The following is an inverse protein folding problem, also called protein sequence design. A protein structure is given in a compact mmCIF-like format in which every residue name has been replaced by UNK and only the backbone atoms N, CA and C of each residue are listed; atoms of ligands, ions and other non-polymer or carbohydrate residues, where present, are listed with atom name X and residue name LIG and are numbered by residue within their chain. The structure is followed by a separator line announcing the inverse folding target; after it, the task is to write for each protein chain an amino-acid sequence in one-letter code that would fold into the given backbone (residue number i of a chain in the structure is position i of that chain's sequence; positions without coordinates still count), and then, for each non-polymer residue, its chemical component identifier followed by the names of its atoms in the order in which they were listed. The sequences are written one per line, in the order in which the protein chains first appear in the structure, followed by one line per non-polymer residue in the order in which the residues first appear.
data_IF_466396089707
#
_entry.id   IF_466396089707
#
_cell.length_a   1.000
_cell.length_b   1.000
_cell.length_c   1.000
_cell.angle_alpha   90.00
_cell.angle_beta   90.00
_cell.angle_gamma   90.00
#
_symmetry.space_group_name_H-M   'P 1'
#
loop_
_entity.id
_entity.type
_entity.pdbx_description
1 polymer ?
#
# COMPACT_ATOMS: atom_id res chain seq x y z
N UNK A 1 4.00 9.45 6.73
CA UNK A 1 5.38 10.45 7.91
C UNK A 1 4.88 11.01 8.88
N UNK A 2 4.08 12.10 8.85
CA UNK A 2 3.75 12.98 9.95
C UNK A 2 3.16 11.97 11.02
N UNK A 3 2.02 10.94 10.84
CA UNK A 3 1.36 10.02 11.65
C UNK A 3 2.88 9.09 12.30
N UNK A 4 3.79 9.01 11.56
CA UNK A 4 4.46 7.99 12.10
C UNK A 4 5.55 8.80 12.71
N UNK A 5 5.69 10.01 12.89
CA UNK A 5 6.76 10.74 14.16
C UNK A 5 5.67 11.26 14.37
N UNK A 6 4.81 11.14 15.22
CA UNK A 6 3.61 11.43 16.05
C UNK A 6 3.75 10.10 17.62
N UNK A 7 3.26 9.10 16.28
CA UNK A 7 3.56 7.78 16.91
C UNK A 7 4.84 7.12 17.81
N UNK A 8 6.22 7.97 17.11
CA UNK A 8 7.77 8.20 17.61
C UNK A 8 7.67 9.01 18.91
N UNK A 9 6.85 9.95 18.93
CA UNK A 9 6.48 10.69 20.08
C UNK A 9 5.45 10.39 20.78
N UNK A 10 5.32 9.33 21.16
CA UNK A 10 4.22 8.25 22.13
C UNK A 10 2.55 8.67 21.54
N UNK A 11 1.85 9.75 20.58
CA UNK A 11 0.91 9.34 20.63
C UNK A 11 0.06 8.05 20.13
N UNK A 12 -1.09 7.36 20.03
CA UNK A 12 -1.49 6.37 19.70
C UNK A 12 -2.68 6.68 18.39
N UNK A 13 -2.03 5.57 17.60
CA UNK A 13 -3.37 5.59 16.73
C UNK A 13 -4.34 4.91 17.23
N UNK A 14 -5.72 5.59 16.47
CA UNK A 14 -6.86 5.51 17.03
C UNK A 14 -7.38 5.98 18.35
N UNK A 15 -6.30 6.72 18.64
CA UNK A 15 -5.80 7.67 19.70
C UNK A 15 -6.30 9.24 19.77
N UNK A 16 -4.79 9.94 19.36
CA UNK A 16 -4.81 11.16 18.95
C UNK A 16 -4.62 11.22 17.45
N UNK A 17 -4.78 10.58 16.73
CA UNK A 17 -4.92 10.69 15.13
C UNK A 17 -5.42 9.14 14.45
N UNK A 18 -6.82 9.18 13.61
CA UNK A 18 -7.45 8.13 12.75
C UNK A 18 -7.57 8.11 11.69
N UNK A 19 -7.26 6.97 10.68
CA UNK A 19 -7.53 7.00 9.73
C UNK A 19 -7.90 5.19 9.49
N UNK A 20 -8.50 4.54 8.27
CA UNK A 20 -9.65 3.39 8.06
C UNK A 20 -8.17 2.21 8.18
N UNK A 21 -7.18 2.64 7.84
CA UNK A 21 -6.00 2.09 7.58
C UNK A 21 -5.77 0.98 8.76
N UNK A 22 -5.28 0.01 8.68
CA UNK A 22 -4.58 -0.84 9.76
C UNK A 22 -3.47 -0.56 10.32
N UNK A 23 -3.02 -0.90 11.88
CA UNK A 23 -1.62 -0.17 11.88
C UNK A 23 -0.56 -0.24 11.31
N UNK A 24 0.11 -1.64 10.85
CA UNK A 24 1.02 -1.99 10.38
C UNK A 24 1.96 -0.89 9.10
N UNK A 25 1.14 -0.36 8.58
CA UNK A 25 1.65 0.85 7.53
C UNK A 25 2.20 1.88 8.58
N UNK A 26 1.64 2.53 9.56
CA UNK A 26 2.02 3.27 10.74
C UNK A 26 3.51 2.95 11.22
N UNK A 27 3.30 1.52 11.64
CA UNK A 27 4.40 1.24 12.31
C UNK A 27 5.81 0.82 11.07
N UNK A 28 4.97 0.52 9.94
CA UNK A 28 6.20 0.25 8.86
C UNK A 28 6.99 1.64 8.64
N UNK A 29 6.35 2.66 8.68
CA UNK A 29 6.89 4.18 8.25
C UNK A 29 7.15 4.94 9.54
N UNK A 30 7.03 4.52 10.83
CA UNK A 30 7.71 4.99 11.84
C UNK A 30 8.70 4.30 12.24
N UNK A 31 9.29 2.69 11.46
CA UNK A 31 10.59 1.97 11.82
C UNK A 31 11.75 2.60 10.33
N UNK A 32 11.01 2.96 9.32
CA UNK A 32 11.13 3.93 8.41
C UNK A 32 11.79 5.05 8.68
N UNK A 33 11.37 5.96 9.68
CA UNK A 33 11.84 7.76 10.22
C UNK A 33 12.92 6.99 11.46
N UNK A 34 12.75 5.88 12.26
CA UNK A 34 14.16 5.39 13.32
C UNK A 34 15.43 5.16 12.61
N UNK A 35 15.10 4.57 11.26
CA UNK A 35 16.09 3.78 10.30
C UNK A 35 17.08 5.06 9.83
N UNK A 36 16.10 5.64 8.82
CA UNK A 36 16.16 6.48 7.87
C UNK A 36 16.08 7.84 7.96
N UNK A 37 14.81 8.60 9.00
CA UNK A 37 14.72 9.75 9.13
C UNK A 37 13.28 9.78 9.02
N UNK A 38 13.09 10.83 9.77
CA UNK A 38 11.05 10.95 9.00
C UNK A 38 11.00 11.90 7.91
N UNK A 39 11.76 11.91 7.02
CA UNK A 39 11.53 12.74 5.61
C UNK A 39 10.96 11.96 4.68
N UNK A 40 11.45 12.29 3.20
CA UNK A 40 10.49 11.65 2.56
C UNK A 40 11.48 10.73 1.93
N UNK A 41 13.24 11.18 2.20
CA UNK A 41 14.08 10.42 2.00
C UNK A 41 14.22 8.96 2.57
N UNK A 42 14.05 8.71 4.12
CA UNK A 42 13.90 8.00 4.98
C UNK A 42 12.80 6.98 4.22
N UNK A 43 11.47 6.98 3.74
CA UNK A 43 10.64 6.27 3.55
C UNK A 43 10.81 5.88 2.22
N UNK A 44 11.71 6.35 1.49
CA UNK A 44 12.65 5.97 0.07
C UNK A 44 13.43 4.86 0.22
N UNK A 45 14.19 5.17 1.49
CA UNK A 45 15.66 4.17 1.55
C UNK A 45 14.67 3.04 2.38
N UNK A 46 13.86 3.11 3.14
CA UNK A 46 13.03 2.08 3.39
C UNK A 46 11.89 1.05 2.14
N UNK A 47 11.85 1.52 1.03
CA UNK A 47 10.78 1.20 0.38
C UNK A 47 11.70 0.20 -0.76
N UNK A 48 12.89 0.90 -0.71
CA UNK A 48 14.69 0.18 -1.53
C UNK A 48 14.72 -0.84 -0.95
N UNK A 49 14.76 -0.96 0.48
CA UNK A 49 15.54 -2.34 1.26
C UNK A 49 14.13 -3.16 1.14
N UNK A 50 12.80 -2.86 1.17
CA UNK A 50 11.81 -4.01 0.89
C UNK A 50 11.65 -4.27 -0.30
N UNK A 51 12.15 -3.84 -1.64
CA UNK A 51 11.99 -4.28 -2.77
C UNK A 51 12.82 -4.97 -2.80
N UNK A 52 14.24 -4.62 -2.42
CA UNK A 52 15.72 -5.82 -2.22
C UNK A 52 15.05 -7.08 -2.16
N UNK A 53 14.73 -6.90 -0.59
CA UNK A 53 13.90 -8.60 -0.22
C UNK A 53 13.15 -9.29 -0.62
N UNK A 54 12.13 -7.80 -1.23
CA UNK A 54 11.04 -9.24 -2.26
C UNK A 54 11.64 -9.52 -3.44
N UNK A 55 12.76 -8.42 -3.77
CA UNK A 55 13.53 -9.26 -5.19
C UNK A 55 14.24 -10.26 -4.78
N UNK A 56 14.97 -10.75 -3.54
CA UNK A 56 15.70 -11.75 -3.29
C UNK A 56 14.50 -13.04 -2.94
N UNK A 57 13.46 -12.87 -2.11
CA UNK A 57 12.64 -14.03 -2.39
C UNK A 57 11.97 -14.32 -3.63
N UNK A 58 11.42 -13.49 -4.35
CA UNK A 58 11.08 -13.79 -5.36
C UNK A 58 12.41 -14.59 -6.24
N UNK A 59 13.29 -14.36 -6.52
CA UNK A 59 14.72 -15.27 -7.41
C UNK A 59 14.58 -16.36 -6.59
N UNK A 60 14.70 -16.38 -4.99
CA UNK A 60 14.75 -17.77 -4.14
C UNK A 60 13.55 -18.83 -4.27
N UNK A 61 12.04 -18.38 -4.68
CA UNK A 61 11.13 -18.71 -5.17
C UNK A 61 11.00 -19.76 -6.36
N UNK A 62 11.99 -18.72 -7.53
CA UNK A 62 12.16 -18.77 -8.73
C UNK A 62 12.86 -19.76 -9.49
N UNK A 63 14.24 -19.41 -8.31
CA UNK A 63 15.27 -20.41 -8.92
C UNK A 63 15.35 -22.26 -9.03
N UNK A 64 14.10 -22.97 -8.82
CA UNK A 64 14.06 -23.97 -8.83
C UNK A 64 13.50 -24.66 -9.97
N UNK A 65 12.82 -23.08 -10.56
CA UNK A 65 11.98 -23.00 -12.27
C UNK A 65 13.26 -22.75 -13.09
N UNK A 66 14.00 -22.51 -12.83
CA UNK A 66 15.63 -22.71 -13.73
C UNK A 66 16.21 -21.11 -13.67
N UNK A 67 17.29 -20.60 -14.27
CA UNK A 67 17.85 -19.68 -14.39
C UNK A 67 17.47 -18.42 -14.57
N UNK A 68 16.33 -18.37 -16.12
CA UNK A 68 15.83 -17.44 -16.46
C UNK A 68 15.10 -17.06 -15.62
N UNK A 69 13.74 -17.75 -15.08
CA UNK A 69 12.70 -17.80 -14.76
C UNK A 69 12.78 -16.63 -12.94
N UNK A 70 14.01 -17.11 -12.60
CA UNK A 70 14.76 -16.87 -11.44
C UNK A 70 15.35 -15.30 -11.50
N UNK A 71 15.63 -14.70 -12.70
CA UNK A 71 16.22 -13.56 -12.94
C UNK A 71 15.07 -12.56 -13.70
N UNK A 72 14.15 -13.05 -14.31
CA UNK A 72 12.96 -12.22 -14.81
C UNK A 72 12.08 -12.10 -14.23
N UNK A 73 11.94 -13.03 -12.71
CA UNK A 73 10.85 -12.85 -11.70
C UNK A 73 10.91 -11.34 -10.89
N UNK A 74 11.94 -10.91 -10.78
CA UNK A 74 11.83 -9.64 -9.78
C UNK A 74 12.14 -8.16 -11.00
N UNK A 75 12.93 -8.78 -12.05
CA UNK A 75 12.81 -7.62 -13.37
C UNK A 75 11.24 -7.36 -13.77
N UNK A 76 10.17 -8.24 -14.29
CA UNK A 76 8.72 -8.02 -14.19
C UNK A 76 8.03 -7.65 -12.88
N UNK A 77 8.40 -8.03 -11.66
CA UNK A 77 7.46 -8.26 -11.09
C UNK A 77 7.58 -6.79 -10.67
N UNK A 78 8.86 -6.05 -9.73
CA UNK A 78 9.47 -4.97 -9.39
C UNK A 78 10.01 -3.82 -10.24
N UNK A 79 10.77 -4.42 -11.05
CA UNK A 79 11.38 -3.13 -12.16
C UNK A 79 10.63 -2.38 -13.04
N UNK A 80 9.29 -3.34 -13.11
CA UNK A 80 8.04 -3.09 -13.78
C UNK A 80 7.12 -2.02 -13.41
N UNK A 81 7.23 -2.52 -12.09
CA UNK A 81 6.53 -1.55 -11.07
C UNK A 81 6.98 -0.23 -11.04
N UNK A 82 7.76 -0.35 -10.44
CA UNK A 82 8.71 1.25 -10.24
C UNK A 82 8.89 2.03 -12.04
N UNK A 83 8.96 1.32 -12.96
CA UNK A 83 9.01 1.83 -14.27
C UNK A 83 7.28 3.00 -14.55
N UNK A 84 6.69 2.17 -13.74
CA UNK A 84 5.30 3.12 -14.22
C UNK A 84 4.72 3.63 -13.08
N UNK A 85 5.12 3.64 -11.61
CA UNK A 85 4.32 4.00 -10.61
C UNK A 85 4.21 5.10 -10.12
N UNK A 86 3.67 5.87 -10.00
CA UNK A 86 3.33 7.56 -9.57
C UNK A 86 3.66 7.61 -8.22
N UNK A 87 4.68 8.57 -7.87
CA UNK A 87 5.23 8.92 -6.28
C UNK A 87 4.00 8.47 -5.17
N UNK A 88 2.89 9.05 -5.77
CA UNK A 88 1.52 8.64 -4.43
C UNK A 88 1.71 7.10 -4.18
N UNK A 89 1.51 5.99 -5.91
CA UNK A 89 1.57 4.87 -5.53
C UNK A 89 2.66 3.96 -4.28
N UNK A 90 3.60 4.68 -4.28
CA UNK A 90 4.74 4.13 -3.70
C UNK A 90 4.74 4.11 -1.97
N UNK A 91 5.12 2.96 -1.71
CA UNK A 91 4.39 2.47 0.29
C UNK A 91 3.17 2.48 0.40
N UNK A 92 2.38 2.06 -0.79
CA UNK A 92 0.86 1.45 -0.40
C UNK A 92 1.12 0.67 0.36
N UNK A 93 0.11 -0.09 1.09
CA UNK A 93 -0.43 -0.79 1.74
C UNK A 93 -0.42 -2.16 1.15
N UNK A 94 -1.06 -2.43 -0.13
CA UNK A 94 -1.04 -3.58 -1.29
C UNK A 94 0.40 -3.89 -1.83
N UNK A 95 1.09 -2.80 -1.96
CA UNK A 95 2.74 -2.90 -2.34
C UNK A 95 3.24 -3.65 -0.83
N UNK A 96 3.35 -3.13 0.37
CA UNK A 96 3.86 -3.73 1.14
C UNK A 96 3.55 -5.02 1.47
N UNK A 97 2.04 -5.35 1.73
CA UNK A 97 1.97 -7.14 1.83
C UNK A 97 2.53 -7.67 0.98
N UNK A 98 3.33 -7.36 -0.32
CA UNK A 98 4.15 -8.02 -1.56
C UNK A 98 4.90 -9.00 -0.54
N UNK A 99 5.31 -8.24 -0.01
CA UNK A 99 6.65 -9.19 1.19
C UNK A 99 6.11 -10.24 2.01
N UNK A 100 5.04 -10.27 3.00
CA UNK A 100 4.73 -10.94 3.83
C UNK A 100 3.89 -12.48 3.38
N UNK A 101 3.62 -12.08 2.34
CA UNK A 101 2.79 -13.04 1.68
C UNK A 101 3.88 -13.84 0.51
N UNK A 102 5.07 -13.13 -0.02
CA UNK A 102 6.44 -13.86 -0.64
C UNK A 102 6.86 -14.34 0.32
N UNK A 103 7.20 -14.40 1.44
CA UNK A 103 7.74 -15.03 2.72
C UNK A 103 6.57 -16.62 2.95
N UNK A 104 5.60 -16.04 3.00
CA UNK A 104 4.62 -16.78 3.24
C UNK A 104 4.62 -17.82 2.37
N UNK A 105 4.57 -17.72 0.59
CA UNK A 105 4.57 -18.88 -0.17
C UNK A 105 6.02 -19.70 -0.53
N UNK A 106 6.97 -18.97 0.29
CA UNK A 106 8.40 -19.57 0.53
C UNK A 106 8.39 -20.79 1.62
N UNK A 107 7.71 -20.31 2.61
CA UNK A 107 7.61 -21.05 3.82
C UNK A 107 6.56 -22.35 3.24
N UNK A 108 5.88 -22.15 2.61
CA UNK A 108 4.91 -23.20 1.98
C UNK A 108 5.05 -24.11 1.09
N UNK A 109 6.48 -23.85 0.11
CA UNK A 109 6.61 -24.26 -1.48
C UNK A 109 8.17 -25.08 -0.83
N UNK A 110 9.00 -24.61 0.09
CA UNK A 110 10.13 -24.99 0.54
C UNK A 110 9.90 -26.27 0.77
N UNK A 111 11.00 -27.54 0.74
CA UNK A 111 10.64 -28.97 0.74
C UNK A 111 11.55 -29.14 1.93
N UNK A 112 12.27 -28.32 2.46
CA UNK A 112 13.00 -28.63 3.36
C UNK A 112 13.48 -29.75 4.32
N UNK A 113 14.18 -30.47 4.43
CA UNK A 113 14.41 -31.78 5.25
C UNK A 113 14.44 -31.92 6.57
N UNK A 114 13.43 -32.22 7.65
CA UNK A 114 13.86 -32.08 8.96
C UNK A 114 12.26 -31.06 9.44
N UNK A 115 12.09 -32.06 11.03
CA UNK A 115 11.09 -31.85 11.84
C UNK A 115 11.19 -30.19 12.05
N UNK A 116 12.17 -30.10 12.93
CA UNK A 116 12.41 -28.22 13.39
C UNK A 116 12.00 -27.71 11.99
N UNK A 117 12.76 -28.03 10.53
CA UNK A 117 12.62 -26.86 9.76
C UNK A 117 11.05 -26.81 9.52
N UNK A 118 10.67 -27.58 9.92
CA UNK A 118 8.61 -27.49 8.78
C UNK A 118 8.35 -26.73 10.24
N UNK A 119 8.66 -26.77 11.48
CA UNK A 119 8.38 -26.20 12.57
C UNK A 119 8.57 -24.58 12.37
N UNK A 120 9.71 -24.46 12.22
CA UNK A 120 9.85 -22.95 11.80
C UNK A 120 9.32 -22.17 10.79
N UNK A 121 9.14 -23.06 10.00
CA UNK A 121 8.34 -22.45 8.44
C UNK A 121 7.08 -21.90 8.92
N UNK A 122 6.37 -22.95 9.37
CA UNK A 122 4.85 -22.93 9.60
C UNK A 122 4.88 -21.65 10.45
N UNK A 123 5.62 -21.42 11.79
CA UNK A 123 5.59 -20.26 12.63
C UNK A 123 5.55 -19.57 11.84
N UNK A 124 6.62 -19.06 11.26
CA UNK A 124 6.98 -17.92 9.82
C UNK A 124 5.77 -17.95 8.98
N UNK A 125 4.95 -18.75 8.63
CA UNK A 125 4.28 -18.51 8.11
C UNK A 125 2.45 -18.01 8.86
N UNK A 126 2.48 -18.50 10.19
CA UNK A 126 1.49 -17.84 10.86
C UNK A 126 1.79 -16.00 10.96
N UNK A 127 3.35 -16.20 11.31
CA UNK A 127 3.59 -14.80 11.56
C UNK A 127 3.31 -13.79 10.44
N UNK A 128 3.54 -14.56 9.29
CA UNK A 128 3.38 -13.74 7.76
C UNK A 128 1.69 -13.47 7.71
N UNK A 129 1.30 -14.55 8.15
CA UNK A 129 -1.02 -13.77 8.31
C UNK A 129 -1.07 -12.98 9.06
N UNK A 130 -0.18 -12.78 10.16
CA UNK A 130 -0.49 -11.47 10.98
C UNK A 130 0.06 -10.65 10.53
N UNK A 131 1.11 -10.81 9.81
CA UNK A 131 1.61 -9.38 9.07
C UNK A 131 0.75 -8.97 8.50
N UNK A 132 0.03 -9.87 7.41
CA UNK A 132 -1.01 -9.38 6.24
C UNK A 132 -2.13 -9.08 7.01
N UNK A 133 -2.77 -9.62 8.08
CA UNK A 133 -4.09 -8.79 8.52
C UNK A 133 -3.31 -7.45 9.10
N UNK A 134 -2.50 -6.79 9.92
CA UNK A 134 -1.88 -6.08 10.37
C UNK A 134 -1.94 -4.70 9.60
N UNK A 135 -1.35 -5.43 7.88
CA UNK A 135 -1.12 -4.22 7.32
C UNK A 135 -2.91 -4.19 5.67
N UNK A 136 -3.40 -5.32 6.29
CA UNK A 136 -4.45 -5.05 5.02
C UNK A 136 -5.49 -6.02 5.27
N UNK A 137 -6.97 -6.02 6.48
CA UNK A 137 -7.58 -7.15 6.69
C UNK A 137 -7.96 -8.11 5.66
N UNK A 138 -8.54 -7.21 4.81
CA UNK A 138 -9.23 -7.98 3.57
C UNK A 138 -8.95 -8.55 2.62
N UNK A 139 -6.99 -8.80 3.08
CA UNK A 139 -6.16 -9.92 2.30
C UNK A 139 -5.87 -10.81 3.15
N UNK A 140 -6.50 -11.13 4.50
CA UNK A 140 -6.10 -12.31 4.87
C UNK A 140 -7.05 -13.38 4.00
N UNK A 141 -8.12 -13.65 3.35
CA UNK A 141 -8.58 -14.59 2.77
C UNK A 141 -7.37 -15.42 1.60
N UNK A 142 -6.38 -14.30 1.16
CA UNK A 142 -5.25 -14.67 -0.02
C UNK A 142 -4.30 -15.43 0.55
N UNK A 143 -4.31 -15.26 1.95
CA UNK A 143 -2.65 -15.75 3.18
C UNK A 143 -3.75 -17.12 3.48
N UNK A 144 -4.54 -16.57 3.56
CA UNK A 144 -4.93 -18.01 4.24
C UNK A 144 -5.25 -19.52 3.18
N UNK A 145 -6.13 -18.96 2.20
CA UNK A 145 -6.09 -20.12 0.97
C UNK A 145 -4.83 -20.40 0.33
N UNK A 146 -3.51 -19.69 0.83
CA UNK A 146 -2.60 -20.23 0.23
C UNK A 146 -1.88 -21.31 1.28
N UNK A 147 -2.04 -20.92 2.50
CA UNK A 147 -2.20 -22.07 3.58
C UNK A 147 -2.88 -23.13 3.77
N UNK A 148 -4.32 -23.09 3.22
CA UNK A 148 -4.99 -23.91 3.25
C UNK A 148 -4.27 -24.93 1.73
N UNK A 149 -4.12 -24.80 0.63
CA UNK A 149 -3.78 -25.03 -0.34
C UNK A 149 -2.41 -26.08 0.23
N UNK A 150 -1.29 -25.33 0.75
CA UNK A 150 -0.52 -26.39 1.26
C UNK A 150 -0.76 -27.60 2.30
N UNK A 151 -1.46 -27.32 3.06
CA UNK A 151 -2.16 -28.22 4.00
C UNK A 151 -3.11 -29.04 3.69
N UNK A 152 -3.82 -28.89 2.10
CA UNK A 152 -4.24 -29.58 1.27
C UNK A 152 -4.03 -30.75 0.49
N UNK A 153 -2.58 -29.94 -0.33
CA UNK A 153 -1.23 -30.85 -0.73
C UNK A 153 -0.34 -31.51 0.01
N UNK A 154 -0.41 -31.60 1.27
CA UNK A 154 0.25 -32.08 2.53
C UNK A 154 -0.66 -33.17 2.64
N UNK A 155 -1.50 -33.28 2.57
CA UNK A 155 -3.31 -34.52 3.52
C UNK A 155 -3.48 -35.08 2.44
N UNK A 156 -3.78 -34.66 0.94
CA UNK A 156 -4.35 -35.58 -0.34
C UNK A 156 -3.43 -35.96 -1.34
N UNK A 157 -2.30 -35.24 -1.57
CA UNK A 157 -0.92 -35.44 -2.12
C UNK A 157 -0.03 -36.37 -1.87
N UNK A 158 0.25 -35.74 -0.60
CA UNK A 158 1.74 -36.44 0.18
C UNK A 158 1.09 -37.11 1.30
N UNK A 159 -0.62 -37.95 1.18
CA UNK A 159 -0.72 -38.49 2.41
C UNK A 159 -0.68 -38.44 3.26
N UNK A 160 -0.21 -37.31 4.25
CA UNK A 160 -0.01 -36.91 5.46
C UNK A 160 -0.76 -37.27 6.76
N UNK A 161 -0.34 -38.03 7.62
CA UNK A 161 -1.62 -37.92 8.83
C UNK A 161 -2.70 -37.06 9.03
N UNK A 162 -3.13 -36.46 9.28
CA UNK A 162 -3.73 -35.05 10.07
C UNK A 162 -2.96 -35.24 11.53
N UNK A 163 -2.51 -36.67 12.00
CA UNK A 163 -1.75 -36.35 13.37
C UNK A 163 -0.35 -34.75 13.35
N UNK A 164 -0.07 -35.36 12.18
CA UNK A 164 1.25 -34.79 11.54
C UNK A 164 1.27 -33.36 11.02
N UNK A 165 0.16 -33.18 10.19
CA UNK A 165 -0.24 -32.01 10.02
C UNK A 165 -0.61 -31.09 11.36
N UNK A 166 -1.53 -31.14 12.14
CA UNK A 166 -1.78 -30.51 13.36
C UNK A 166 -0.30 -30.35 13.54
N UNK A 167 0.14 -31.18 14.29
CA UNK A 167 1.12 -30.97 15.53
C UNK A 167 2.23 -30.32 14.49
N UNK A 168 2.77 -30.23 13.15
CA UNK A 168 3.60 -29.91 12.75
C UNK A 168 3.44 -28.63 11.64
N UNK A 169 2.44 -28.41 11.57
CA UNK A 169 2.12 -27.35 10.67
C UNK A 169 0.76 -26.27 11.41
N UNK A 170 -0.46 -26.63 11.54
CA UNK A 170 -1.29 -25.77 12.01
C UNK A 170 -1.08 -25.60 13.27
N UNK A 171 -0.76 -26.30 14.33
CA UNK A 171 -0.12 -25.23 16.01
C UNK A 171 1.22 -24.61 15.57
N UNK A 172 2.41 -24.76 14.42
CA UNK A 172 3.12 -24.10 14.50
C UNK A 172 3.05 -22.75 13.92
N UNK A 173 1.60 -22.35 13.12
CA UNK A 173 1.41 -21.73 12.22
C UNK A 173 0.52 -20.82 13.06
N UNK A 174 -0.45 -21.25 14.04
CA UNK A 174 -1.33 -20.61 15.22
C UNK A 174 -0.21 -20.15 16.55
N UNK A 175 0.36 -20.80 16.65
CA UNK A 175 1.84 -20.36 17.22
C UNK A 175 2.37 -18.94 16.91
N UNK A 176 2.78 -18.73 15.81
CA UNK A 176 3.31 -17.75 14.74
C UNK A 176 2.73 -16.75 14.77
N UNK A 177 1.26 -17.22 14.28
CA UNK A 177 0.05 -15.87 14.46
C UNK A 177 -0.06 -15.09 15.47
N UNK A 178 -0.17 -15.82 16.91
CA UNK A 178 -0.55 -15.45 17.66
C UNK A 178 0.35 -14.76 18.31
N UNK A 179 1.59 -15.18 18.17
CA UNK A 179 3.02 -14.50 18.86
C UNK A 179 3.72 -13.06 18.39
N UNK A 180 2.77 -12.99 16.94
CA UNK A 180 3.08 -11.72 16.73
C UNK A 180 1.45 -11.12 16.76
N UNK A 181 0.58 -11.40 16.99
CA UNK A 181 -0.74 -10.38 17.04
C UNK A 181 -1.08 -10.49 18.69
N UNK A 182 -0.62 -10.80 19.75
CA UNK A 182 -1.17 -10.52 20.76
C UNK A 182 -0.38 -9.30 21.40
N UNK A 183 0.98 -9.46 21.07
CA UNK A 183 1.89 -8.29 21.61
C UNK A 183 1.13 -6.94 21.06
N UNK A 184 0.68 -6.79 19.93
CA UNK A 184 -0.15 -5.61 19.29
C UNK A 184 -1.41 -5.49 19.71
N UNK A 185 -2.47 -6.39 20.21
CA UNK A 185 -3.62 -6.42 20.83
C UNK A 185 -3.27 -5.66 22.28
N UNK A 186 -2.45 -6.39 22.99
CA UNK A 186 -2.07 -6.10 24.44
C UNK A 186 -1.82 -4.50 24.15
N UNK A 187 -0.72 -3.90 23.22
CA UNK A 187 -0.54 -2.75 23.42
C UNK A 187 -1.66 -1.63 22.83
N UNK A 188 -2.37 -1.68 22.37
CA UNK A 188 -3.74 -1.23 21.86
C UNK A 188 -4.46 -1.30 23.12
N UNK A 189 -4.72 -2.43 23.81
CA UNK A 189 -5.39 -2.00 24.91
C UNK A 189 -4.65 -1.84 26.06
N UNK A 190 -3.77 -1.21 26.16
CA UNK A 190 -2.77 -0.60 27.55
C UNK A 190 -2.82 1.15 27.22
N UNK A 191 -2.99 0.94 25.82
CA UNK A 191 -3.33 2.35 24.99
C UNK A 191 -4.79 2.64 25.07
N UNK A 192 -5.78 2.00 25.45
CA UNK A 192 -7.40 2.32 25.19
C UNK A 192 -8.01 2.41 23.73
N UNK A 193 -6.98 2.17 22.82
CA UNK A 193 -7.36 2.64 21.60
C UNK A 193 -7.89 1.09 20.77
N UNK A 194 -7.91 -0.59 21.54
CA UNK A 194 -8.43 -1.36 21.14
C UNK A 194 -9.75 -1.53 20.89
N UNK A 195 -10.54 -0.58 21.38
CA UNK A 195 -12.25 -0.53 21.10
C UNK A 195 -12.60 0.10 19.60
N UNK A 196 -11.82 1.36 19.60
CA UNK A 196 -11.69 1.92 18.74
C UNK A 196 -11.51 1.65 17.05
N UNK A 197 -9.86 0.53 17.83
CA UNK A 197 -9.40 -0.42 16.51
C UNK A 197 -10.10 -1.41 15.77
N UNK A 198 -10.88 -1.94 16.63
CA UNK A 198 -12.12 -2.97 15.83
C UNK A 198 -12.97 -2.40 15.59
N UNK A 199 -13.84 -0.87 16.10
CA UNK A 199 -14.69 -0.53 15.24
C UNK A 199 -14.28 0.30 14.19
N UNK A 200 -13.22 0.85 13.51
CA UNK A 200 -13.05 1.14 12.57
C UNK A 200 -12.69 -0.25 11.60
N UNK A 201 -12.08 -1.27 11.87
CA UNK A 201 -11.87 -2.46 11.07
C UNK A 201 -13.16 -3.61 11.04
N UNK A 202 -14.19 -3.02 11.81
CA UNK A 202 -15.14 -3.94 11.38
C UNK A 202 -17.09 -3.64 11.20
N UNK A 203 -16.58 -2.22 11.71
CA UNK A 203 -17.94 -1.32 11.91
C UNK A 203 -18.32 -0.81 10.97
N UNK A 204 -17.05 0.63 10.81
CA UNK A 204 -17.05 1.76 10.00
C UNK A 204 -17.19 1.44 8.87
N UNK A 205 -16.53 0.47 8.14
CA UNK A 205 -16.55 0.19 6.60
C UNK A 205 -18.42 -0.18 6.03
N UNK A 206 -19.38 -1.15 7.00
CA UNK A 206 -20.74 -0.95 6.84
C UNK A 206 -21.19 0.14 7.06
N UNK A 207 -20.97 0.90 8.29
CA UNK A 207 -21.52 2.51 8.08
C UNK A 207 -21.75 3.34 7.18
N UNK A 208 -19.99 3.36 6.46
CA UNK A 208 -19.89 4.35 5.49
C UNK A 208 -20.66 3.82 4.00
N UNK A 209 -20.81 2.23 3.89
CA UNK A 209 -21.46 1.79 2.99
C UNK A 209 -22.87 1.98 3.02
N UNK A 210 -23.25 2.29 4.13
CA UNK A 210 -24.72 2.63 4.07
C UNK A 210 -25.17 4.01 4.14
N UNK A 211 -24.23 5.18 4.72
CA UNK A 211 -24.22 6.05 4.13
C UNK A 211 -24.01 6.53 2.48
N UNK A 212 -23.53 5.76 1.84
CA UNK A 212 -22.83 6.38 0.91
C UNK A 212 -23.01 5.37 -0.18
N UNK A 213 -24.36 5.06 -0.39
CA UNK A 213 -24.46 3.62 -1.26
C UNK A 213 -24.02 3.25 -2.18
N UNK A 214 -23.45 4.33 -3.25
CA UNK A 214 -23.27 4.43 -4.26
C UNK A 214 -21.53 4.08 -5.13
N UNK A 215 -21.89 2.73 -5.93
CA UNK A 215 -20.84 1.80 -6.08
C UNK A 215 -20.14 2.47 -7.64
N UNK A 216 -18.89 2.46 -7.11
CA UNK A 216 -18.14 2.92 -8.21
C UNK A 216 -17.44 2.60 -9.34
N UNK A 217 -18.37 1.53 -10.03
CA UNK A 217 -17.72 0.28 -10.84
C UNK A 217 -16.72 1.23 -11.93
N UNK A 218 -17.44 2.22 -12.53
CA UNK A 218 -16.66 3.09 -13.39
C UNK A 218 -15.19 3.38 -12.63
N UNK A 219 -14.73 3.53 -11.81
CA UNK A 219 -13.69 3.65 -11.07
C UNK A 219 -12.89 2.32 -10.89
N UNK A 220 -13.28 1.29 -10.20
CA UNK A 220 -13.04 -0.18 -10.73
C UNK A 220 -12.49 -0.32 -11.90
N UNK A 221 -12.82 0.05 -12.83
CA UNK A 221 -13.11 -0.35 -14.58
C UNK A 221 -11.92 0.46 -14.94
N UNK A 222 -11.89 1.97 -14.79
CA UNK A 222 -10.56 2.62 -14.69
C UNK A 222 -9.04 2.41 -14.62
N UNK A 223 -9.32 2.09 -13.49
CA UNK A 223 -8.18 1.39 -12.32
C UNK A 223 -7.78 0.16 -12.93
N UNK A 224 -8.19 -1.00 -13.31
CA UNK A 224 -8.01 -2.27 -14.03
C UNK A 224 -7.90 -2.11 -15.46
N UNK A 225 -8.66 -0.78 -16.13
CA UNK A 225 -7.76 -0.39 -17.52
C UNK A 225 -6.49 0.16 -17.50
N UNK A 226 -6.12 1.18 -16.32
CA UNK A 226 -4.81 1.15 -16.33
C UNK A 226 -3.91 -0.17 -16.24
N UNK A 227 -4.19 -0.52 -14.93
CA UNK A 227 -2.91 -1.39 -14.58
C UNK A 227 -3.05 -2.47 -15.92
N UNK A 228 -4.00 -2.92 -16.67
CA UNK A 228 -4.16 -3.96 -17.86
C UNK A 228 -3.49 -2.92 -18.95
N UNK A 229 -3.09 -2.18 -18.74
CA UNK A 229 -2.59 -0.89 -19.81
C UNK A 229 -0.70 -0.69 -19.48
N UNK A 230 -0.53 -0.94 -18.03
CA UNK A 230 0.96 -0.97 -17.60
C UNK A 230 1.73 -2.45 -17.81
N UNK A 231 0.59 -3.93 -17.53
CA UNK A 231 1.25 -5.11 -17.96
C UNK A 231 0.73 -5.75 -18.85
N UNK A 232 0.21 -5.45 -19.89
CA UNK A 232 -0.20 -5.94 -21.30
C UNK A 232 0.63 -6.89 -21.83
N UNK A 233 1.61 -6.30 -21.75
CA UNK A 233 3.17 -7.32 -22.84
C UNK A 233 3.28 -8.51 -21.74
N UNK A 234 3.01 -8.71 -20.13
CA UNK A 234 3.32 -9.67 -19.54
C UNK A 234 2.49 -10.54 -19.66
N UNK A 235 0.67 -10.65 -19.59
CA UNK A 235 -0.08 -11.32 -20.05
C UNK A 235 -0.32 -12.74 -20.35
N UNK A 236 0.24 -12.30 -22.09
CA UNK A 236 0.50 -13.98 -22.65
C UNK A 236 1.32 -14.61 -21.37
N UNK A 237 2.35 -14.48 -20.88
CA UNK A 237 3.27 -15.53 -20.87
C UNK A 237 3.06 -15.51 -19.10
N UNK A 238 2.09 -14.58 -18.49
CA UNK A 238 1.17 -14.97 -17.17
C UNK A 238 0.37 -16.37 -17.39
N UNK A 239 -0.50 -16.34 -18.48
CA UNK A 239 -1.41 -17.30 -19.01
C UNK A 239 0.07 -18.19 -19.43
N UNK A 240 -0.15 -18.72 -20.02
CA UNK A 240 1.33 -19.58 -20.35
C UNK A 240 1.53 -20.33 -18.97
N UNK A 241 2.47 -19.34 -17.85
CA UNK A 241 3.16 -20.09 -17.05
C UNK A 241 2.12 -20.64 -16.10
N UNK A 242 0.85 -19.65 -16.03
CA UNK A 242 -0.94 -20.20 -15.18
C UNK A 242 -0.89 -21.92 -15.95
N UNK A 243 -1.64 -21.63 -17.01
CA UNK A 243 -1.91 -23.39 -17.66
C UNK A 243 -0.64 -23.91 -17.68
N UNK A 244 0.66 -24.17 -18.23
CA UNK A 244 1.36 -24.87 -17.61
C UNK A 244 1.81 -25.34 -16.35
N UNK A 245 1.91 -24.90 -15.37
CA UNK A 245 1.92 -24.71 -14.08
C UNK A 245 0.88 -25.56 -13.18
N UNK A 246 -0.67 -24.77 -13.10
CA UNK A 246 -1.27 -25.80 -13.26
C UNK A 246 -1.61 -27.22 -13.47
N UNK A 247 -1.15 -27.84 -14.90
CA UNK A 247 -1.15 -28.70 -15.51
C UNK A 247 -0.04 -30.20 -14.64
N UNK A 248 0.66 -28.88 -14.20
CA UNK A 248 2.01 -29.76 -13.32
C UNK A 248 1.93 -30.15 -11.95
N UNK A 249 0.60 -29.56 -11.53
CA UNK A 249 0.16 -29.87 -9.87
C UNK A 249 0.76 -28.45 -9.26
N UNK A 250 1.92 -27.48 -9.86
CA UNK A 250 2.41 -27.28 -8.74
C UNK A 250 2.21 -26.10 -7.97
N UNK A 251 2.14 -26.30 -6.38
CA UNK A 251 1.65 -25.74 -5.69
C UNK A 251 2.35 -23.95 -5.69
N UNK A 252 3.08 -23.39 -6.61
CA UNK A 252 3.45 -22.30 -6.35
C UNK A 252 2.30 -21.37 -7.34
N UNK A 253 1.68 -22.43 -8.56
CA UNK A 253 1.28 -21.96 -9.56
C UNK A 253 -0.70 -21.28 -8.64
N UNK A 254 -0.57 -22.55 -7.65
CA UNK A 254 -1.85 -22.68 -7.40
C UNK A 254 -1.69 -21.72 -5.96
N UNK A 255 -1.07 -21.17 -5.60
CA UNK A 255 -1.14 -20.09 -4.60
C UNK A 255 -1.08 -18.33 -5.54
N UNK A 256 -0.22 -18.80 -7.30
CA UNK A 256 -0.14 -17.17 -7.09
C UNK A 256 -1.17 -17.06 -7.74
N UNK A 257 -1.77 -18.12 -8.18
CA UNK A 257 -3.42 -17.85 -8.87
C UNK A 257 -4.71 -17.42 -8.04
N UNK A 258 -4.26 -18.41 -6.77
CA UNK A 258 -5.29 -17.38 -5.92
C UNK A 258 -4.81 -16.38 -5.34
N UNK A 259 -3.67 -15.69 -4.82
CA UNK A 259 -3.01 -14.16 -5.00
C UNK A 259 -3.76 -13.46 -5.99
N UNK A 260 -3.69 -13.54 -7.09
CA UNK A 260 -4.47 -12.73 -8.60
C UNK A 260 -6.23 -13.04 -8.30
N UNK A 261 -7.03 -14.29 -7.95
CA UNK A 261 -7.85 -14.24 -8.04
C UNK A 261 -8.27 -13.95 -7.04
N UNK A 262 -8.48 -14.06 -5.31
CA UNK A 262 -8.93 -13.71 -4.15
C UNK A 262 -8.62 -11.89 -4.06
N UNK A 263 -7.19 -11.89 -4.29
CA UNK A 263 -6.47 -10.79 -4.25
C UNK A 263 -7.57 -9.38 -5.50
N UNK A 264 -7.95 -10.22 -6.58
CA UNK A 264 -9.17 -9.52 -7.40
C UNK A 264 -10.31 -9.45 -6.91
N UNK A 265 -11.08 -10.34 -6.21
CA UNK A 265 -12.02 -10.13 -4.96
C UNK A 265 -12.53 -9.29 -4.25
N UNK A 266 -11.25 -9.62 -3.60
CA UNK A 266 -10.65 -8.41 -2.44
C UNK A 266 -10.72 -6.70 -2.59
N UNK A 267 -10.15 -6.59 -3.87
CA UNK A 267 -10.28 -4.97 -4.34
C UNK A 267 -11.39 -4.83 -4.72
N UNK A 268 -12.57 -5.64 -5.42
CA UNK A 268 -13.70 -5.48 -5.75
C UNK A 268 -14.86 -5.08 -4.47
N UNK A 269 -14.47 -6.11 -3.50
CA UNK A 269 -15.34 -5.83 -2.47
C UNK A 269 -15.20 -4.97 -1.90
N UNK A 270 -13.95 -3.68 -2.15
CA UNK A 270 -13.75 -2.39 -1.13
C UNK A 270 -14.51 -1.22 -2.18
N UNK A 271 -15.64 -1.46 -2.19
CA UNK A 271 -16.52 -0.57 -2.66
C UNK A 271 -16.41 0.69 -2.29
N UNK A 272 -15.90 1.48 -1.07
CA UNK A 272 -15.66 2.58 -1.24
C UNK A 272 -14.56 3.43 -1.71
N UNK A 273 -13.83 2.95 -2.44
CA UNK A 273 -12.85 3.59 -3.24
C UNK A 273 -12.08 1.81 -4.19
N UNK A 274 -11.61 3.01 -5.11
CA UNK A 274 -10.85 2.09 -6.51
C UNK A 274 -9.68 2.78 -7.08
N UNK A 275 -8.89 3.49 -6.28
CA UNK A 275 -7.86 3.85 -6.75
C UNK A 275 -6.65 3.06 -7.61
N UNK A 276 -6.10 3.17 -8.16
CA UNK A 276 -4.97 2.77 -9.39
C UNK A 276 -3.57 1.88 -8.35
N UNK A 277 -3.61 2.32 -7.00
CA UNK A 277 -2.65 1.54 -6.36
C UNK A 277 -3.10 0.36 -5.73
N UNK A 278 -4.33 -0.18 -5.71
CA UNK A 278 -5.49 -1.39 -4.95
C UNK A 278 -4.74 -2.60 -6.07
N UNK A 279 -4.09 -2.05 -7.47
CA UNK A 279 -3.73 -2.71 -7.84
C UNK A 279 -2.70 -3.22 -8.25
N UNK A 280 -1.74 -2.43 -6.81
CA UNK A 280 -0.06 -2.54 -6.85
C UNK A 280 0.13 -4.23 -6.28
N UNK A 281 -0.89 -4.45 -5.91
CA UNK A 281 -1.35 -6.26 -5.54
C UNK A 281 -0.27 -7.29 -6.48
N UNK A 282 -0.82 -6.71 -7.57
CA UNK A 282 -0.85 -7.92 -8.85
C UNK A 282 0.44 -7.90 -9.39
N UNK A 283 1.03 -6.75 -9.46
CA UNK A 283 2.59 -6.72 -9.94
C UNK A 283 3.35 -8.07 -9.68
N UNK A 284 3.66 -8.33 -8.25
CA UNK A 284 4.24 -9.68 -8.14
C UNK A 284 3.66 -10.71 -8.86
N UNK A 285 2.47 -11.43 -8.70
CA UNK A 285 1.68 -12.41 -9.16
C UNK A 285 2.24 -12.24 -10.30
N UNK A 286 1.51 -11.54 -11.13
CA UNK A 286 1.94 -11.65 -12.40
C UNK A 286 3.11 -11.41 -12.75
N UNK A 287 4.07 -10.27 -12.48
CA UNK A 287 5.21 -10.51 -12.80
C UNK A 287 6.12 -12.16 -12.91
N UNK A 288 6.04 -12.55 -11.63
CA UNK A 288 5.89 -14.62 -11.54
C UNK A 288 5.28 -15.24 -12.47
N UNK A 289 4.28 -15.16 -12.37
CA UNK A 289 3.83 -15.82 -13.47
C UNK A 289 4.12 -15.66 -14.76
N UNK A 290 4.42 -14.58 -15.39
CA UNK A 290 5.13 -14.07 -16.86
C UNK A 290 6.69 -14.65 -16.89
N UNK A 291 7.04 -14.79 -15.71
CA UNK A 291 8.08 -15.29 -15.35
C UNK A 291 8.54 -16.52 -15.57
N UNK A 292 7.78 -17.07 -15.10
CA UNK A 292 7.88 -18.52 -15.62
C UNK A 292 7.09 -19.36 -16.24
N UNK A 293 6.02 -18.80 -17.30
CA UNK A 293 5.45 -18.64 -18.76
C UNK A 293 6.75 -18.55 -19.57
N UNK A 294 7.35 -17.45 -19.40
CA UNK A 294 8.87 -17.25 -20.24
C UNK A 294 9.76 -18.17 -20.73
N UNK A 295 10.01 -18.44 -19.19
CA UNK A 295 10.95 -19.84 -18.85
C UNK A 295 10.97 -20.91 -19.80
N UNK A 296 9.27 -21.30 -19.18
CA UNK A 296 9.12 -22.65 -19.86
C UNK A 296 9.11 -22.31 -21.36
N UNK A 297 8.75 -21.27 -21.78
CA UNK A 297 8.77 -21.52 -22.97
C UNK A 297 10.44 -21.70 -23.95
N UNK A 298 10.73 -20.65 -23.32
CA UNK A 298 12.01 -20.46 -23.46
C UNK A 298 13.06 -22.15 -23.59
N UNK A 299 12.37 -23.05 -22.43
CA UNK A 299 13.27 -24.03 -22.21
C UNK A 299 12.68 -25.15 -22.97
N UNK A 300 11.17 -24.93 -23.65
CA UNK A 300 10.87 -25.76 -24.80
C UNK A 300 11.29 -25.35 -26.26
N UNK A 301 11.79 -24.58 -26.74
CA UNK A 301 12.64 -24.05 -27.83
C UNK A 301 13.89 -24.15 -27.76
N UNK A 302 14.74 -24.05 -26.76
CA UNK A 302 15.69 -24.80 -26.48
C UNK A 302 16.14 -26.47 -26.97
N UNK A 303 14.75 -27.41 -26.23
CA UNK A 303 15.11 -29.06 -26.40
C UNK A 303 14.51 -29.24 -27.98
N UNK A 304 13.52 -28.22 -28.26
CA UNK A 304 12.98 -28.36 -29.68
C UNK A 304 14.63 -28.01 -30.80
N UNK A 305 15.55 -27.41 -29.83
CA UNK A 305 16.93 -27.52 -31.17
C UNK A 305 16.51 -26.57 -32.54
N UNK A 306 15.25 -25.76 -32.41
CA UNK A 306 14.74 -24.99 -33.15
C UNK A 306 15.10 -23.33 -32.99
N UNK A 307 16.07 -22.71 -33.97
CA UNK A 307 16.91 -21.37 -33.70
C UNK A 307 15.84 -20.30 -33.64
N UNK A 308 14.72 -20.94 -34.66
CA UNK A 308 13.90 -19.69 -34.97
C UNK A 308 12.88 -19.36 -33.86
N UNK A 309 12.59 -20.49 -33.15
CA UNK A 309 12.07 -20.24 -31.90
C UNK A 309 12.53 -19.73 -30.54
N UNK A 310 14.11 -19.81 -30.81
CA UNK A 310 15.02 -18.68 -30.00
C UNK A 310 14.85 -17.82 -30.03
N UNK A 311 14.70 -17.59 -31.21
CA UNK A 311 15.12 -15.80 -31.67
C UNK A 311 13.56 -15.25 -31.57
N UNK A 312 12.42 -15.62 -31.89
CA UNK A 312 11.31 -15.29 -31.17
C UNK A 312 10.95 -15.20 -30.23
N UNK A 313 11.41 -15.94 -29.21
CA UNK A 313 11.34 -15.71 -27.49
C UNK A 313 12.62 -14.76 -27.62
N UNK A 314 13.71 -14.99 -28.19
CA UNK A 314 14.26 -13.30 -27.55
C UNK A 314 14.15 -12.31 -28.16
N UNK A 315 13.33 -11.96 -28.87
CA UNK A 315 12.99 -10.96 -29.59
C UNK A 315 11.11 -10.65 -28.63
N UNK A 316 10.56 -11.18 -28.12
CA UNK A 316 9.19 -11.07 -27.33
C UNK A 316 9.98 -10.86 -26.05
N UNK A 317 11.25 -11.23 -25.57
CA UNK A 317 12.14 -10.52 -24.03
C UNK A 317 12.27 -9.20 -24.34
N UNK A 318 12.67 -9.13 -25.49
CA UNK A 318 13.45 -7.56 -26.20
C UNK A 318 11.85 -6.56 -26.10
N UNK A 319 11.14 -6.97 -26.64
CA UNK A 319 9.38 -6.53 -26.66
C UNK A 319 9.12 -6.08 -25.43
N UNK A 320 8.91 -7.10 -24.39
CA UNK A 320 8.92 -7.06 -23.06
C UNK A 320 9.55 -6.06 -22.08
N UNK A 321 11.13 -5.85 -22.03
CA UNK A 321 12.23 -5.18 -21.58
C UNK A 321 11.66 -4.07 -22.13
N UNK A 322 11.22 -3.54 -23.37
CA UNK A 322 11.72 -1.91 -23.87
C UNK A 322 10.24 -1.62 -23.58
N UNK A 323 8.84 -2.30 -23.59
CA UNK A 323 7.96 -1.79 -23.62
C UNK A 323 7.15 -1.52 -21.99
N UNK A 324 8.02 -2.62 -21.23
CA UNK A 324 7.63 -2.73 -19.89
C UNK A 324 8.72 -1.79 -18.50
N UNK A 325 10.34 -1.96 -19.68
CA UNK A 325 11.11 -1.20 -18.91
C UNK A 325 11.37 0.09 -19.27
N UNK A 326 12.34 -0.29 -20.09
CA UNK A 326 13.32 1.26 -21.12
C UNK A 326 12.46 2.17 -21.55
N UNK A 327 11.11 2.12 -21.76
CA UNK A 327 10.44 3.44 -22.27
C UNK A 327 10.04 3.78 -21.08
N UNK A 328 9.20 3.13 -20.07
CA UNK A 328 8.65 4.04 -18.81
C UNK A 328 9.93 4.73 -18.29
N UNK A 329 11.11 4.40 -18.03
CA UNK A 329 11.74 4.74 -17.11
C UNK A 329 12.85 6.09 -18.23
N UNK A 330 12.78 5.69 -19.32
CA UNK A 330 12.81 6.50 -20.03
C UNK A 330 12.73 7.89 -20.40
N UNK A 331 11.11 7.86 -19.97
CA UNK A 331 9.75 9.20 -19.74
C UNK A 331 10.19 9.87 -18.53
N UNK A 332 10.74 8.84 -17.54
CA UNK A 332 10.30 9.44 -15.93
C UNK A 332 12.04 9.87 -16.09
N UNK A 333 13.10 9.21 -16.92
CA UNK A 333 13.95 10.10 -16.71
C UNK A 333 14.18 11.16 -17.31
N UNK A 334 13.48 11.08 -18.56
CA UNK A 334 13.13 12.83 -19.08
C UNK A 334 12.47 13.66 -18.23
N UNK A 335 11.73 13.22 -17.65
CA UNK A 335 10.84 14.31 -16.70
C UNK A 335 11.32 14.92 -15.51
N UNK A 336 11.88 14.06 -14.67
CA UNK A 336 13.07 14.10 -13.68
C UNK A 336 14.20 15.18 -14.39
N UNK A 337 15.16 15.35 -15.75
CA UNK A 337 15.59 15.64 -16.17
C UNK A 337 15.33 16.84 -16.47
N UNK A 338 14.01 17.10 -16.86
CA UNK A 338 13.88 18.03 -17.70
C UNK A 338 12.97 19.18 -16.65
N UNK A 339 12.68 18.79 -15.49
CA UNK A 339 12.29 19.16 -13.91
C UNK A 339 13.95 20.12 -12.98
N UNK A 340 14.92 19.31 -13.64
CA UNK A 340 16.16 19.75 -12.56
C UNK A 340 16.58 20.45 -13.94
N UNK A 341 16.84 20.84 -14.94
CA UNK A 341 17.10 21.70 -16.11
C UNK A 341 16.48 23.34 -15.76
N UNK A 342 15.60 22.98 -15.07
CA UNK A 342 15.20 24.85 -14.06
C UNK A 342 15.34 24.21 -12.49
N UNK A 343 16.18 25.50 -11.84
CA UNK A 343 15.95 25.41 -10.88
C UNK A 343 15.31 24.94 -9.88
N UNK A 344 15.20 24.09 -9.26
CA UNK A 344 14.21 23.29 -8.38
C UNK A 344 14.34 23.06 -7.30
N UNK A 345 14.20 23.51 -6.30
CA UNK A 345 14.50 23.39 -4.74
C UNK A 345 13.87 21.74 -4.15
N UNK A 346 14.85 21.22 -3.56
CA UNK A 346 15.43 19.96 -3.12
C UNK A 346 13.66 19.49 -2.81
N UNK A 347 12.78 20.31 -2.42
CA UNK A 347 11.35 20.08 -2.28
C UNK A 347 10.19 19.69 -2.91
N UNK A 348 10.84 20.41 -4.36
CA UNK A 348 10.39 19.83 -5.74
C UNK A 348 9.80 18.68 -6.03
N UNK A 349 11.31 18.34 -5.95
CA UNK A 349 11.41 16.29 -6.61
C UNK A 349 10.09 16.09 -5.89
N UNK A 350 9.77 15.50 -4.64
CA UNK A 350 8.14 15.38 -4.17
C UNK A 350 6.60 15.33 -4.86
N UNK A 351 7.00 16.63 -5.43
CA UNK A 351 5.63 17.54 -6.34
C UNK A 351 5.68 17.50 -7.73
N UNK A 352 6.58 16.39 -8.60
CA UNK A 352 5.92 16.30 -9.75
C UNK A 352 4.53 15.47 -10.08
N UNK A 353 3.49 15.00 -9.26
CA UNK A 353 1.87 14.92 -9.05
C UNK A 353 1.33 15.66 -9.33
N UNK A 354 1.13 15.76 -10.37
CA UNK A 354 0.16 16.60 -11.52
C UNK A 354 -1.46 17.02 -11.42
N UNK A 355 -1.56 16.06 -10.15
CA UNK A 355 -3.22 15.89 -10.00
C UNK A 355 -3.58 16.48 -8.52
N UNK A 356 -2.42 16.89 -7.77
CA UNK A 356 -2.76 17.00 -5.94
C UNK A 356 -2.25 18.24 -5.66
N UNK A 357 -2.92 19.47 -6.49
CA UNK A 357 -2.03 20.61 -6.30
C UNK A 357 -0.11 20.59 -6.54
N UNK A 358 0.00 21.37 -7.75
CA UNK A 358 1.72 21.21 -7.56
C UNK A 358 2.42 21.26 -6.22
N UNK A 359 3.18 20.78 -5.80
CA UNK A 359 4.41 20.63 -4.98
C UNK A 359 5.12 22.26 -4.34
N UNK A 360 4.92 22.82 -5.18
CA UNK A 360 5.29 24.30 -5.01
C UNK A 360 4.24 25.10 -4.49
N UNK A 361 3.03 24.87 -4.59
CA UNK A 361 1.94 25.82 -4.28
C UNK A 361 1.32 25.32 -2.65
N UNK A 362 1.79 23.70 -2.72
CA UNK A 362 1.62 22.85 -0.78
C UNK A 362 2.91 23.85 -0.19
N UNK A 363 4.10 23.65 -0.93
CA UNK A 363 5.59 24.33 -0.09
C UNK A 363 5.34 25.95 0.46
N UNK A 364 4.87 26.67 -0.43
CA UNK A 364 4.56 27.98 -0.60
C UNK A 364 3.45 28.07 0.39
N UNK A 365 2.45 27.69 0.61
CA UNK A 365 1.37 27.43 1.64
C UNK A 365 1.70 27.26 2.79
N UNK A 366 2.84 26.32 3.11
CA UNK A 366 3.08 25.89 3.99
C UNK A 366 4.46 26.38 4.80
N UNK A 367 4.87 27.60 3.24
CA UNK A 367 5.65 28.48 4.77
C UNK A 367 5.40 29.68 5.16
N UNK A 368 4.27 30.09 4.33
CA UNK A 368 3.49 30.85 5.18
C UNK A 368 2.91 30.80 6.55
N UNK A 369 2.58 29.54 6.59
CA UNK A 369 2.16 29.33 8.33
C UNK A 369 3.11 29.45 9.27
N UNK A 370 4.33 29.09 8.49
CA UNK A 370 5.67 29.03 9.57
C UNK A 370 6.07 30.43 9.65
N UNK A 371 5.37 31.29 9.31
CA UNK A 371 5.71 32.65 9.65
C UNK A 371 4.43 33.56 10.81
N UNK A 372 3.57 32.50 10.48
CA UNK A 372 2.26 32.93 11.39
C UNK A 372 1.88 32.02 12.57
N UNK A 373 2.43 31.48 13.18
CA UNK A 373 2.68 30.46 14.12
C UNK A 373 4.03 29.74 14.67
N UNK A 374 3.98 29.72 15.85
CA UNK A 374 5.04 29.08 17.19
C UNK A 374 5.18 27.42 16.44
N UNK A 375 6.74 26.99 17.36
CA UNK A 375 6.87 25.14 16.79
C UNK A 375 5.21 24.34 17.30
N UNK A 376 5.34 24.96 18.51
CA UNK A 376 3.81 24.49 19.62
C UNK A 376 3.07 24.60 18.89
N UNK A 377 2.55 25.29 18.27
CA UNK A 377 1.24 25.18 17.88
C UNK A 377 0.22 24.30 17.16
N UNK A 378 -0.86 23.94 17.42
CA UNK A 378 -1.62 23.34 16.41
C UNK A 378 -2.41 23.68 15.22
N UNK A 379 -2.89 22.73 14.39
CA UNK A 379 -3.03 23.73 13.37
C UNK A 379 -4.42 22.51 12.68
N UNK A 380 -5.10 23.21 12.25
CA UNK A 380 -5.93 21.77 11.33
C UNK A 380 -5.66 22.76 9.78
N UNK A 381 -5.56 20.86 9.20
CA UNK A 381 -5.40 20.83 7.81
C UNK A 381 -6.34 19.86 7.18
N UNK A 382 -7.52 20.50 7.00
CA UNK A 382 -8.57 19.99 6.12
C UNK A 382 -8.52 19.38 4.54
N UNK A 383 -8.51 18.43 3.91
CA UNK A 383 -8.25 18.23 2.47
C UNK A 383 -6.82 17.61 2.24
N UNK A 384 -5.65 17.65 2.82
CA UNK A 384 -4.41 17.34 2.57
C UNK A 384 -3.59 17.03 4.18
N UNK A 385 -3.46 16.30 4.11
CA UNK A 385 -2.14 15.58 5.47
C UNK A 385 -0.99 16.11 5.43
N UNK A 386 -0.85 16.22 4.28
CA UNK A 386 0.88 16.54 3.34
C UNK A 386 1.42 18.18 4.58
N UNK A 387 0.15 19.22 5.09
CA UNK A 387 0.21 20.33 5.61
C UNK A 387 1.01 20.01 6.57
N UNK A 388 0.42 19.00 7.45
CA UNK A 388 1.11 18.65 8.78
C UNK A 388 2.45 18.13 8.62
N UNK A 389 2.74 17.38 8.03
CA UNK A 389 4.29 17.28 7.90
C UNK A 389 5.03 18.36 6.92
N UNK A 390 4.99 19.13 6.21
CA UNK A 390 5.58 20.39 5.43
C UNK A 390 5.66 21.76 6.54
N UNK A 391 4.34 21.60 7.24
CA UNK A 391 4.46 23.23 8.34
C UNK A 391 5.44 22.63 9.88
N UNK A 392 5.58 21.44 9.63
CA UNK A 392 5.84 20.21 11.29
C UNK A 392 5.36 20.70 12.37
N UNK A 393 3.59 21.18 12.14
CA UNK A 393 2.79 21.16 12.78
C UNK A 393 2.40 20.20 12.91
N UNK A 394 1.39 19.94 14.67
CA UNK A 394 0.42 18.85 14.80
C UNK A 394 -0.97 18.69 14.78
N UNK A 395 -1.71 17.54 14.29
CA UNK A 395 -2.51 17.88 14.13
C UNK A 395 -3.66 18.15 15.73
N UNK A 396 -4.81 19.03 15.83
CA UNK A 396 -5.50 19.35 16.57
C UNK A 396 -7.00 18.49 16.41
N UNK A 397 -7.12 18.30 14.62
CA UNK A 397 -7.94 16.77 15.13
C UNK A 397 -7.80 15.79 14.72
N UNK A 398 -8.47 14.53 15.26
CA UNK A 398 -8.08 13.36 14.51
C UNK A 398 -8.20 13.10 13.15
N UNK A 399 -8.75 13.47 12.35
CA UNK A 399 -8.94 13.05 10.67
C UNK A 399 -8.60 14.32 10.00
N UNK A 400 -8.25 14.00 8.88
CA UNK A 400 -7.66 15.23 8.00
C UNK A 400 -8.72 15.64 7.04
N UNK A 401 -9.96 15.07 6.71
CA UNK A 401 -10.46 15.26 5.60
C UNK A 401 -10.60 14.77 4.12
N UNK A 402 -9.27 13.54 4.08
CA UNK A 402 -8.89 12.89 3.18
C UNK A 402 -9.86 11.97 2.46
N UNK A 403 -10.87 11.12 2.81
CA UNK A 403 -11.29 10.05 2.40
C UNK A 403 -12.80 10.17 2.77
N UNK A 404 -13.88 9.30 2.30
CA UNK A 404 -15.11 8.59 3.41
C UNK A 404 -15.15 9.12 4.37
N UNK A 405 -15.61 9.51 5.28
CA UNK A 405 -16.39 9.81 6.53
C UNK A 405 -17.47 9.47 6.81
N UNK A 406 -18.14 9.40 8.02
CA UNK A 406 -19.57 9.37 8.54
C UNK A 406 -19.78 11.50 8.71
N UNK A 407 -21.17 11.07 8.67
CA UNK A 407 -21.11 12.95 9.00
C UNK A 407 -21.29 13.03 10.38
N UNK A 408 -21.58 12.30 10.94
CA UNK A 408 -21.08 12.35 12.30
C UNK A 408 -19.68 12.54 13.13
N UNK A 409 -18.62 12.31 12.15
CA UNK A 409 -17.41 11.98 12.89
C UNK A 409 -17.28 13.36 11.78
N UNK A 410 -17.52 14.28 10.95
CA UNK A 410 -17.88 15.47 10.09
C UNK A 410 -17.76 16.80 11.56
N UNK A 411 -18.81 16.30 12.00
CA UNK A 411 -19.64 17.17 13.04
C UNK A 411 -18.82 17.23 13.93
N UNK A 412 -18.29 16.22 14.51
CA UNK A 412 -17.01 15.96 15.66
C UNK A 412 -16.25 17.07 15.16
N UNK A 413 -15.35 16.99 14.22
CA UNK A 413 -14.31 17.63 13.92
C UNK A 413 -14.74 19.45 13.59
N UNK A 414 -16.04 19.85 13.32
CA UNK A 414 -16.64 20.84 13.67
C UNK A 414 -16.45 21.35 14.66
N UNK A 415 -16.97 20.72 15.82
CA UNK A 415 -16.92 21.14 17.06
C UNK A 415 -15.86 21.17 17.81
N UNK A 416 -15.05 20.10 17.35
CA UNK A 416 -13.27 20.36 18.08
C UNK A 416 -12.82 21.74 17.33
N UNK A 417 -12.69 22.08 16.55
CA UNK A 417 -12.31 23.15 15.64
C UNK A 417 -13.23 24.70 16.15
N UNK A 418 -14.20 24.73 16.50
CA UNK A 418 -14.76 25.50 17.60
C UNK A 418 -14.68 25.64 18.70
N UNK A 419 -14.44 24.48 19.48
CA UNK A 419 -14.03 24.19 20.73
C UNK A 419 -12.89 24.91 21.71
N UNK A 420 -11.68 24.05 20.37
CA UNK A 420 -10.26 24.10 20.57
C UNK A 420 -9.80 25.86 19.85
N UNK A 421 -10.39 26.08 18.87
CA UNK A 421 -10.51 27.42 18.08
C UNK A 421 -8.74 27.76 17.79
N UNK A 422 -7.97 27.04 16.94
CA UNK A 422 -6.78 26.42 16.37
C UNK A 422 -6.42 27.85 15.77
N UNK A 423 -5.26 28.57 15.94
CA UNK A 423 -4.57 29.72 15.23
C UNK A 423 -5.14 29.92 14.20
N UNK A 424 -4.77 28.91 13.41
CA UNK A 424 -5.17 28.36 11.62
C UNK A 424 -5.75 27.44 11.25
N UNK A 425 -6.62 27.32 10.18
CA UNK A 425 -7.04 26.51 9.49
C UNK A 425 -6.72 26.07 7.81
N UNK A 426 -6.23 25.12 7.57
CA UNK A 426 -5.88 24.98 6.15
C UNK A 426 -6.91 24.41 5.59
N UNK A 427 -7.68 24.88 4.26
CA UNK A 427 -8.78 24.13 3.29
C UNK A 427 -8.20 24.02 2.18
N UNK A 428 -8.19 22.37 1.37
CA UNK A 428 -7.42 22.10 0.27
C UNK A 428 -8.76 22.69 -0.37
N UNK A 429 -7.79 23.34 -1.76
CA UNK A 429 -8.27 23.81 -2.90
C UNK A 429 -8.83 22.25 -3.52
N UNK A 430 -8.00 20.76 -3.47
CA UNK A 430 -8.14 19.79 -3.87
C UNK A 430 -9.43 19.03 -3.38
N UNK A 431 -10.18 19.08 -4.14
CA UNK A 431 -11.21 18.18 -4.20
C UNK A 431 -11.40 16.99 -5.03
N UNK A 432 -12.11 15.72 -4.39
CA UNK A 432 -11.42 14.40 -5.34
C UNK A 432 -13.14 14.71 -5.77
N UNK A 433 -13.56 14.46 -6.86
CA UNK A 433 -14.86 15.10 -7.56
C UNK A 433 -15.48 13.90 -7.44
N UNK A 434 -15.32 12.55 -7.66
CA UNK A 434 -15.87 11.40 -6.90
C UNK A 434 -15.65 11.27 -5.73
N UNK A 435 -15.68 11.96 -4.93
CA UNK A 435 -16.27 12.05 -3.48
C UNK A 435 -17.03 13.22 -2.85
N UNK A 436 -18.34 12.77 -3.37
CA UNK A 436 -19.56 13.31 -2.89
C UNK A 436 -19.55 13.09 -1.45
N UNK A 437 -19.72 13.93 -0.03
CA UNK A 437 -19.91 13.86 1.24
C UNK A 437 -21.04 14.48 1.49
N UNK A 438 -22.11 13.95 2.00
CA UNK A 438 -23.43 14.29 2.33
C UNK A 438 -22.72 15.29 3.95
N UNK A 439 -22.35 16.35 4.23
CA UNK A 439 -21.98 17.38 5.06
C UNK A 439 -20.26 18.11 4.55
N UNK A 440 -20.05 17.38 3.27
CA UNK A 440 -18.77 18.11 2.75
C UNK A 440 -18.59 19.92 2.95
N UNK A 441 -19.51 20.33 2.87
CA UNK A 441 -19.32 22.07 3.23
C UNK A 441 -19.58 22.05 4.45
N UNK A 442 -19.94 21.27 5.94
CA UNK A 442 -19.93 21.93 7.05
C UNK A 442 -18.56 22.32 7.55
N UNK A 443 -17.27 21.05 7.19
CA UNK A 443 -16.00 22.10 7.69
C UNK A 443 -15.48 23.81 7.14
N UNK A 444 -15.48 23.46 5.94
CA UNK A 444 -15.37 24.87 4.96
C UNK A 444 -16.46 25.79 6.08
N UNK A 445 -17.73 25.78 5.57
CA UNK A 445 -18.64 26.64 6.60
C UNK A 445 -18.22 27.06 7.69
N UNK A 446 -18.03 26.24 8.73
CA UNK A 446 -17.40 26.43 10.01
C UNK A 446 -16.33 27.25 9.89
N UNK A 447 -15.89 27.11 8.95
CA UNK A 447 -14.03 27.94 9.09
C UNK A 447 -14.12 29.23 8.75
N UNK A 448 -15.17 29.49 7.24
CA UNK A 448 -15.40 30.73 7.33
C UNK A 448 -16.57 31.69 7.90
N UNK A 449 -17.00 31.23 8.94
CA UNK A 449 -17.76 32.09 9.55
C UNK A 449 -17.43 32.28 11.01
N UNK A 450 -16.04 31.69 11.37
CA UNK A 450 -15.72 31.52 12.84
C UNK A 450 -13.75 32.32 12.32
N UNK A 451 -13.53 32.49 11.07
CA UNK A 451 -12.03 33.02 11.22
C UNK A 451 -11.85 33.81 9.69
N UNK A 452 -11.28 34.18 9.51
CA UNK A 452 -10.55 35.13 8.11
C UNK A 452 -9.34 34.59 7.62
N UNK A 453 -9.66 34.37 6.18
CA UNK A 453 -8.74 34.60 5.11
C UNK A 453 -7.20 35.08 5.37
N UNK A 454 -6.12 34.44 5.67
CA UNK A 454 -5.05 35.26 5.20
C UNK A 454 -4.18 34.69 4.38
N UNK A 455 -4.01 33.86 3.46
CA UNK A 455 -3.21 33.31 2.81
C UNK A 455 -4.19 32.33 1.68
N UNK A 456 -3.67 32.50 0.30
CA UNK A 456 -4.35 31.52 -0.36
C UNK A 456 -3.75 31.54 -1.54
N UNK A 457 -3.31 29.90 -2.27
CA UNK A 457 -3.10 29.59 -3.80
C UNK A 457 -3.49 28.54 -4.12
N UNK A 458 -2.78 27.83 -5.01
CA UNK A 458 -3.61 26.53 -6.01
C UNK A 458 -3.70 25.74 -4.42
N UNK A 459 -2.99 25.68 -4.01
CA UNK A 459 -3.23 24.41 -3.61
C UNK A 459 -4.22 24.46 -2.15
N UNK A 460 -4.72 25.83 -1.96
CA UNK A 460 -5.61 25.84 -0.55
C UNK A 460 -5.83 27.58 -0.37
N UNK A 461 -6.51 27.21 1.16
CA UNK A 461 -6.65 28.74 1.51
C UNK A 461 -6.29 28.66 2.95
N UNK A 462 -5.68 29.62 3.59
CA UNK A 462 -5.04 29.64 4.88
C UNK A 462 -6.52 31.03 5.72
N UNK A 463 -7.12 30.09 6.71
CA UNK A 463 -7.58 31.05 7.62
C UNK A 463 -6.85 31.19 8.81
N UNK A 464 -7.41 32.24 9.44
CA UNK A 464 -6.79 32.83 10.76
C UNK A 464 -7.95 33.13 11.84
N UNK A 465 -7.86 32.64 12.98
CA UNK A 465 -8.70 33.02 13.77
C UNK A 465 -8.99 34.56 13.60
N UNK A 466 -10.35 35.11 13.61
CA UNK A 466 -11.10 36.23 14.28
C UNK A 466 -10.62 36.50 15.38
N UNK A 467 -9.78 37.72 15.74
CA UNK A 467 -9.93 38.83 17.39
C UNK A 467 -11.26 38.72 16.84
N UNK A 468 -12.05 38.41 18.33
CA UNK A 468 -12.99 38.60 18.79
C UNK A 468 -12.07 40.09 19.76
N UNK A 469 -12.72 40.66 18.95
CA UNK A 469 -11.98 42.27 19.93
C UNK A 469 -13.03 42.19 20.91
N UNK A 470 -12.62 41.86 22.19
CA UNK A 470 -13.64 42.28 23.48
C UNK A 470 -13.42 43.69 23.34
N UNK A 471 -14.60 43.80 23.07
CA UNK A 471 -15.26 45.36 23.45
C UNK A 471 -15.22 45.82 24.75
N UNK A 472 -14.43 46.58 25.38
CA UNK A 472 -14.30 47.04 26.83
C UNK A 472 -15.50 48.16 26.62
#
# INVERSE_FOLDING_TARGET
MAAARDLSEGAHMYGEFWDLKQPGIYWWNELAGWLFGFDSLGIRLMDMCWSTTVALLLWLLLRSRGALSAALGPIFALAGFYAVAEPWMLSQVEWLVGAPLAVLMWCLCDEGNGEIASVARYSLAGSMLACVLLLKLILIPVAGLMLLIALAQERWVRQQPWAFIIKRQIVPALVGFVVLLVPVLLYMQAAGTLGMAVWTTFVDPGEVLREYPHHKVHMLLSSLHWFLGTVWYLIPWALWGTYTGLRQGSRLIWMLAVWVSIGFAAVAIQVLSYWPYHFDLFYIPVGMLAAIGFGDAWARAAARQAPSLRWAAAGALLVCLTMGLALPLGRKTHEVVAAHAFPVDRHDLLASTRNFGGPRELVEAAAAVRGLTHDSDRIVSWGDARMYFLTGRRPIVEIDGGTSYLTSQLASVAQVILKQRPALVFISKYRDPDVTYHGAGLIPRTVEENYTRCFENAAGVWYRLRNTETGT
#
